data_IF_209083256071
#
_entry.id   IF_209083256071
#
_cell.length_a   1.000
_cell.length_b   1.000
_cell.length_c   1.000
_cell.angle_alpha   90.00
_cell.angle_beta   90.00
_cell.angle_gamma   90.00
#
_symmetry.space_group_name_H-M   'P 1'
#
loop_
_entity.id
_entity.type
_entity.pdbx_description
1 polymer ?
#
# COMPACT_ATOMS: atom_id res chain seq x y z
N UNK A 1 34.43 31.97 -11.23
CA UNK A 1 34.09 31.06 -9.90
C UNK A 1 32.37 30.30 -10.05
N UNK A 2 32.22 29.29 -10.60
CA UNK A 2 30.84 28.79 -10.08
C UNK A 2 29.97 28.26 -9.30
N UNK A 3 29.72 29.50 -8.14
CA UNK A 3 29.03 29.01 -6.97
C UNK A 3 27.61 28.58 -6.63
N UNK A 4 27.04 28.13 -7.59
CA UNK A 4 25.61 27.79 -7.34
C UNK A 4 26.19 26.33 -7.35
N UNK A 5 24.97 25.76 -5.94
CA UNK A 5 24.91 24.47 -5.56
C UNK A 5 23.40 24.13 -5.24
N UNK A 6 22.85 23.17 -5.55
CA UNK A 6 21.73 22.37 -4.88
C UNK A 6 22.03 21.56 -4.02
N UNK A 7 21.21 21.55 -2.93
CA UNK A 7 21.10 20.09 -2.17
C UNK A 7 20.08 19.23 -2.17
N UNK A 8 20.35 17.44 -2.83
CA UNK A 8 19.41 17.03 -2.46
C UNK A 8 18.42 16.45 -1.43
N UNK A 9 17.70 16.65 -1.17
CA UNK A 9 16.63 16.40 0.01
C UNK A 9 16.10 14.86 -0.28
N UNK A 10 16.58 14.56 -1.07
CA UNK A 10 16.17 12.84 -1.16
C UNK A 10 17.30 11.96 0.16
N UNK A 11 17.65 10.39 -0.11
CA UNK A 11 18.38 10.28 0.98
C UNK A 11 19.54 10.49 0.95
N UNK A 12 20.32 10.88 -0.16
CA UNK A 12 21.66 11.04 -0.46
C UNK A 12 22.77 12.53 0.49
N UNK A 13 21.63 13.39 1.23
CA UNK A 13 21.61 14.87 1.47
C UNK A 13 23.09 15.65 1.13
N UNK A 14 23.28 15.08 -0.20
CA UNK A 14 24.58 15.54 -0.78
C UNK A 14 24.60 16.86 -1.73
N UNK A 15 25.58 17.76 -1.70
CA UNK A 15 25.13 19.31 -1.94
C UNK A 15 25.53 19.03 -3.75
N UNK A 16 25.16 19.33 -4.91
CA UNK A 16 25.39 19.41 -6.89
C UNK A 16 26.04 20.94 -7.05
N UNK A 17 27.05 20.66 -7.87
CA UNK A 17 26.77 21.94 -8.46
C UNK A 17 25.59 21.99 -9.95
N UNK A 18 25.38 23.19 -9.51
CA UNK A 18 23.87 23.40 -10.84
C UNK A 18 24.33 23.19 -11.96
N UNK A 19 25.96 23.13 -12.70
CA UNK A 19 26.01 22.63 -13.67
C UNK A 19 26.28 21.48 -13.72
N UNK A 20 26.20 20.47 -12.90
CA UNK A 20 25.93 19.32 -12.37
C UNK A 20 24.54 18.27 -12.71
N UNK A 21 23.70 19.33 -12.97
CA UNK A 21 21.92 18.89 -12.78
C UNK A 21 21.80 19.05 -13.78
N UNK A 22 20.30 18.66 -14.69
CA UNK A 22 19.31 18.92 -15.33
C UNK A 22 18.68 20.32 -14.72
N UNK A 23 19.01 20.82 -14.11
CA UNK A 23 18.21 21.66 -12.94
C UNK A 23 18.64 23.37 -14.27
N UNK A 24 17.71 24.23 -15.25
CA UNK A 24 17.93 25.36 -15.69
C UNK A 24 17.99 26.58 -13.83
N UNK A 25 18.54 27.27 -14.65
CA UNK A 25 18.55 28.11 -13.71
C UNK A 25 17.69 29.22 -13.16
N UNK A 26 16.20 28.90 -13.86
CA UNK A 26 14.83 29.15 -13.28
C UNK A 26 14.75 28.26 -12.70
N UNK A 27 14.71 27.18 -12.63
CA UNK A 27 14.26 26.28 -11.25
C UNK A 27 14.80 26.24 -10.21
N UNK A 28 15.97 26.52 -10.67
CA UNK A 28 17.12 26.62 -9.39
C UNK A 28 16.75 27.68 -8.18
N UNK A 29 16.24 28.67 -8.89
CA UNK A 29 15.67 30.14 -8.43
C UNK A 29 14.37 29.72 -8.29
N UNK A 30 13.38 29.10 -8.45
CA UNK A 30 11.91 28.93 -7.87
C UNK A 30 12.18 27.31 -7.01
N UNK A 31 12.91 26.77 -6.81
CA UNK A 31 13.56 25.42 -5.47
C UNK A 31 13.63 26.54 -4.62
N UNK A 32 14.85 27.39 -4.43
CA UNK A 32 15.38 28.76 -3.23
C UNK A 32 14.14 29.76 -2.74
N UNK A 33 12.57 29.56 -3.75
CA UNK A 33 12.00 30.36 -2.96
C UNK A 33 10.82 29.96 -2.75
N UNK A 34 10.75 28.62 -3.27
CA UNK A 34 9.34 27.53 -2.78
C UNK A 34 9.88 26.67 -1.77
N UNK A 35 8.65 25.97 -1.08
CA UNK A 35 9.20 24.81 -0.17
C UNK A 35 9.24 23.17 -1.18
N UNK A 36 9.62 23.53 -2.54
CA UNK A 36 9.77 22.47 -3.46
C UNK A 36 10.84 21.88 -3.03
N UNK A 37 11.23 20.47 -3.02
CA UNK A 37 12.17 19.42 -2.23
C UNK A 37 12.77 19.27 -4.26
N UNK A 38 14.14 18.96 -4.57
CA UNK A 38 14.86 18.55 -5.25
C UNK A 38 15.82 17.26 -5.05
N UNK A 39 15.32 16.37 -5.58
CA UNK A 39 16.24 15.11 -5.47
C UNK A 39 16.93 14.86 -6.77
N UNK A 40 18.60 14.18 -6.60
CA UNK A 40 19.21 14.17 -7.54
C UNK A 40 18.60 12.98 -8.16
N UNK A 41 19.06 12.43 -9.73
CA UNK A 41 18.67 11.17 -10.37
C UNK A 41 18.90 10.11 -9.64
N UNK A 42 20.19 9.85 -8.84
CA UNK A 42 20.09 8.60 -7.79
C UNK A 42 18.99 8.52 -7.06
N UNK A 43 18.59 9.82 -6.53
CA UNK A 43 17.25 9.23 -5.44
C UNK A 43 16.30 9.45 -5.62
N UNK A 44 16.21 9.85 -7.23
CA UNK A 44 14.74 9.52 -7.85
C UNK A 44 14.46 8.18 -8.11
N UNK A 45 15.32 7.57 -8.91
CA UNK A 45 15.25 6.00 -8.76
C UNK A 45 14.89 5.45 -7.74
N UNK A 46 15.55 5.90 -6.57
CA UNK A 46 15.38 5.05 -5.22
C UNK A 46 13.67 5.36 -4.73
N UNK A 47 13.42 6.36 -4.86
CA UNK A 47 12.25 6.69 -4.23
C UNK A 47 11.27 6.06 -5.10
N UNK A 48 11.07 5.71 -6.60
CA UNK A 48 10.27 5.13 -6.99
C UNK A 48 10.40 3.70 -6.34
N UNK A 49 11.23 2.79 -5.87
CA UNK A 49 11.23 1.91 -5.69
C UNK A 49 11.02 1.86 -4.07
N UNK A 50 11.18 2.55 -3.37
CA UNK A 50 9.96 2.86 -1.77
C UNK A 50 9.16 3.19 -2.04
N UNK A 51 8.61 3.56 -3.16
CA UNK A 51 6.89 4.01 -2.96
C UNK A 51 6.32 3.22 -2.85
N UNK A 52 6.95 1.60 -4.33
CA UNK A 52 6.27 0.79 -4.66
C UNK A 52 5.91 -0.73 -3.79
N UNK A 53 7.29 -0.49 -2.64
CA UNK A 53 7.10 -1.37 -1.47
C UNK A 53 6.21 -1.16 -0.50
N UNK A 54 6.13 -0.04 -0.68
CA UNK A 54 4.89 0.43 0.84
C UNK A 54 3.42 0.18 0.16
N UNK A 55 3.14 0.70 -0.85
CA UNK A 55 2.03 0.55 -1.59
C UNK A 55 1.70 -1.04 -1.40
N UNK A 56 2.77 -1.82 -1.99
CA UNK A 56 2.52 -3.33 -1.74
C UNK A 56 2.10 -3.59 -0.13
N UNK A 57 2.53 -3.28 0.32
CA UNK A 57 2.81 -3.55 2.28
C UNK A 57 1.54 -3.19 2.44
N UNK A 58 0.71 -2.05 1.73
CA UNK A 58 -0.65 -1.51 2.38
C UNK A 58 -1.25 -2.63 1.55
N UNK A 59 -1.27 -2.66 0.14
CA UNK A 59 -2.42 -3.66 -0.31
C UNK A 59 -2.59 -5.34 0.51
N UNK A 60 -1.49 -5.43 0.79
CA UNK A 60 -0.80 -6.53 1.51
C UNK A 60 -1.43 -6.55 2.90
N UNK A 61 -1.51 -5.60 3.84
CA UNK A 61 -2.38 -5.86 4.80
C UNK A 61 -4.18 -5.70 4.51
N UNK A 62 -4.80 -4.68 3.58
CA UNK A 62 -5.83 -4.60 3.24
C UNK A 62 -6.28 -6.30 3.06
N UNK A 63 -5.45 -7.15 1.72
CA UNK A 63 -6.41 -8.55 1.72
C UNK A 63 -5.75 -9.32 2.78
N UNK A 64 -4.69 -9.21 3.44
CA UNK A 64 -4.51 -10.31 4.85
C UNK A 64 -6.12 -10.40 5.64
N UNK A 65 -6.52 -8.88 5.80
CA UNK A 65 -7.76 -8.31 6.67
C UNK A 65 -9.00 -8.76 6.05
N UNK A 66 -8.88 -8.83 4.74
CA UNK A 66 -10.18 -9.22 3.78
C UNK A 66 -10.67 -10.87 3.95
N UNK A 67 -9.25 -11.67 4.01
CA UNK A 67 -8.76 -13.09 3.58
C UNK A 67 -9.66 -13.60 5.37
N UNK A 68 -9.25 -12.55 5.87
CA UNK A 68 -9.87 -13.09 7.53
C UNK A 68 -10.97 -12.78 7.77
N UNK A 69 -11.88 -11.77 7.52
CA UNK A 69 -13.62 -11.51 7.23
C UNK A 69 -13.64 -12.76 6.39
N UNK A 70 -13.37 -12.80 5.33
CA UNK A 70 -14.17 -14.10 4.55
C UNK A 70 -14.09 -15.53 5.85
N UNK A 71 -12.89 -15.94 5.86
CA UNK A 71 -12.93 -16.93 6.82
C UNK A 71 -13.96 -16.88 8.15
N UNK A 72 -14.07 -15.90 8.86
CA UNK A 72 -15.22 -15.97 9.55
C UNK A 72 -16.38 -15.91 8.92
N UNK A 73 -16.63 -15.05 8.08
CA UNK A 73 -17.95 -15.24 7.44
C UNK A 73 -18.25 -17.39 6.75
N UNK A 74 -17.42 -17.60 6.05
CA UNK A 74 -17.43 -19.37 5.90
C UNK A 74 -18.12 -19.79 7.21
N UNK A 75 -17.15 -19.26 8.06
CA UNK A 75 -17.34 -20.53 9.54
C UNK A 75 -18.66 -20.40 9.83
N UNK A 76 -19.16 -19.13 9.99
CA UNK A 76 -20.81 -18.66 10.29
C UNK A 76 -21.63 -19.52 9.11
N UNK A 77 -21.39 -19.93 8.28
CA UNK A 77 -22.06 -20.49 7.23
C UNK A 77 -22.35 -21.50 7.13
N UNK A 78 -20.80 -22.41 7.26
CA UNK A 78 -20.76 -24.03 7.77
C UNK A 78 -21.75 -24.27 9.25
N UNK A 79 -21.55 -23.40 10.36
CA UNK A 79 -22.28 -23.59 11.76
C UNK A 79 -23.88 -23.39 11.27
N UNK A 80 -24.41 -22.36 10.67
CA UNK A 80 -25.49 -22.90 10.20
C UNK A 80 -26.18 -23.35 9.38
N UNK A 81 -25.69 -24.41 8.15
CA UNK A 81 -25.77 -25.47 7.19
C UNK A 81 -25.71 -26.31 8.03
N UNK A 82 -24.94 -27.01 9.33
CA UNK A 82 -24.63 -27.68 10.24
C UNK A 82 -26.22 -27.83 10.91
N UNK A 83 -26.45 -26.75 11.50
CA UNK A 83 -28.20 -26.18 12.30
C UNK A 83 -29.17 -27.23 11.39
N UNK A 84 -29.11 -26.48 10.09
CA UNK A 84 -30.23 -26.57 9.13
C UNK A 84 -30.40 -28.02 8.85
N UNK A 85 -29.02 -28.97 8.54
CA UNK A 85 -29.17 -30.22 8.53
C UNK A 85 -30.09 -31.05 9.78
N UNK A 86 -29.22 -30.64 11.11
CA UNK A 86 -29.94 -31.46 11.65
C UNK A 86 -31.23 -31.09 12.22
N UNK A 87 -32.18 -29.68 12.09
CA UNK A 87 -33.10 -29.68 12.07
C UNK A 87 -34.22 -30.30 10.80
N UNK A 88 -33.65 -30.59 9.51
CA UNK A 88 -34.49 -31.22 8.82
C UNK A 88 -34.35 -32.58 9.11
N UNK A 89 -33.57 -33.44 9.86
CA UNK A 89 -33.32 -34.88 10.01
C UNK A 89 -34.03 -35.03 11.21
N UNK A 90 -34.35 -34.15 12.14
CA UNK A 90 -35.56 -33.76 13.66
C UNK A 90 -36.66 -33.78 12.83
N UNK A 91 -37.03 -33.00 11.36
CA UNK A 91 -38.22 -33.29 11.33
C UNK A 91 -38.62 -34.37 10.28
N UNK A 92 -37.61 -34.84 9.45
CA UNK A 92 -37.88 -36.16 8.57
C UNK A 92 -38.09 -37.42 9.79
N UNK A 93 -37.37 -37.69 10.95
CA UNK A 93 -37.83 -38.27 12.17
C UNK A 93 -39.29 -38.58 12.51
N UNK A 94 -39.46 -36.75 12.76
CA UNK A 94 -41.16 -36.82 13.10
C UNK A 94 -42.20 -36.97 12.18
N UNK A 95 -41.96 -36.90 11.09
CA UNK A 95 -42.91 -37.73 9.92
C UNK A 95 -43.09 -38.60 9.86
N UNK A 96 -41.63 -39.85 10.01
CA UNK A 96 -41.72 -41.08 9.70
C UNK A 96 -42.70 -41.63 10.99
N UNK A 97 -42.95 -40.98 11.96
CA UNK A 97 -43.13 -41.41 13.28
C UNK A 97 -44.83 -41.27 13.21
N UNK A 98 -45.14 -40.00 13.03
CA UNK A 98 -46.78 -40.06 12.03
C UNK A 98 -47.29 -41.22 11.15
N UNK A 99 -46.47 -41.65 10.45
CA UNK A 99 -47.21 -42.74 9.03
C UNK A 99 -46.82 -44.01 9.91
#
# INVERSE_FOLDING_TARGET
KCSQSVLCKGVCLSWYHLKCTSLSLEEYRNIAKSNKRWACSKCVSLDVTTGQERETAEINEDVAHELENQSEIIKTLNEDLGQANEEIKRLQNHITQLE
#
